data_IF_751491909716
#
_entry.id   IF_751491909716
#
_cell.length_a   1.000
_cell.length_b   1.000
_cell.length_c   1.000
_cell.angle_alpha   90.00
_cell.angle_beta   90.00
_cell.angle_gamma   90.00
#
_symmetry.space_group_name_H-M   'P 1'
#
loop_
_entity.id
_entity.type
_entity.pdbx_description
1 polymer ?
#
# COMPACT_ATOMS: atom_id res chain seq x y z
N UNK A 1 -13.60 0.08 -26.67
CA UNK A 1 -14.16 1.52 -26.31
C UNK A 1 -14.82 1.81 -24.78
N UNK A 2 -15.91 1.11 -24.47
CA UNK A 2 -16.85 1.17 -22.99
C UNK A 2 -15.36 1.28 -22.20
N UNK A 3 -14.62 0.20 -21.45
CA UNK A 3 -13.47 0.67 -20.69
C UNK A 3 -12.85 1.58 -20.84
N UNK A 4 -12.29 2.49 -21.89
CA UNK A 4 -11.66 4.00 -21.68
C UNK A 4 -12.65 4.62 -21.79
N UNK A 5 -13.75 4.46 -22.17
CA UNK A 5 -14.88 5.61 -21.76
C UNK A 5 -15.93 6.00 -20.07
N UNK A 6 -15.11 4.78 -19.24
CA UNK A 6 -15.83 4.44 -17.69
C UNK A 6 -14.23 5.13 -16.96
N UNK A 7 -13.15 4.95 -17.61
CA UNK A 7 -11.94 5.10 -16.89
C UNK A 7 -12.00 6.08 -15.90
N UNK A 8 -11.92 7.26 -16.55
CA UNK A 8 -11.77 8.18 -15.37
C UNK A 8 -13.15 8.63 -13.95
N UNK A 9 -14.29 8.02 -14.16
CA UNK A 9 -14.94 7.81 -13.10
C UNK A 9 -14.56 6.89 -12.30
N UNK A 10 -14.33 5.62 -12.94
CA UNK A 10 -13.50 4.86 -11.74
C UNK A 10 -12.19 5.18 -11.12
N UNK A 11 -11.35 5.84 -11.97
CA UNK A 11 -10.01 6.70 -11.64
C UNK A 11 -10.82 7.68 -10.32
N UNK A 12 -11.13 8.26 -10.39
CA UNK A 12 -12.20 9.23 -9.17
C UNK A 12 -12.67 8.42 -8.47
N UNK A 13 -13.73 7.82 -9.09
CA UNK A 13 -14.32 7.08 -7.77
C UNK A 13 -13.52 6.37 -6.64
N UNK A 14 -12.76 5.22 -7.11
CA UNK A 14 -11.29 4.71 -6.61
C UNK A 14 -10.41 5.47 -5.57
N UNK A 15 -10.15 6.77 -6.42
CA UNK A 15 -8.95 7.56 -5.94
C UNK A 15 -7.73 7.01 -6.62
N UNK A 16 -7.85 6.12 -7.46
CA UNK A 16 -6.59 5.78 -8.20
C UNK A 16 -6.09 6.11 -9.69
N UNK A 17 -4.77 5.72 -10.48
CA UNK A 17 -4.80 5.49 -11.44
C UNK A 17 -5.13 4.50 -12.59
N UNK A 18 -5.36 3.96 -13.35
CA UNK A 18 -5.84 2.91 -14.15
C UNK A 18 -5.25 3.29 -15.74
N UNK A 19 -4.29 2.15 -15.72
CA UNK A 19 -3.15 2.13 -16.95
C UNK A 19 -3.99 1.60 -17.91
N UNK A 20 -4.14 1.55 -19.24
CA UNK A 20 -4.02 1.44 -20.45
C UNK A 20 -4.99 -0.12 -20.69
N UNK A 21 -2.92 -0.19 -20.12
CA UNK A 21 -2.82 -1.85 -20.50
C UNK A 21 -3.44 -2.75 -19.35
N UNK A 22 -4.17 -2.36 -18.13
CA UNK A 22 -4.99 -3.29 -17.29
C UNK A 22 -6.47 -2.68 -17.82
N UNK A 23 -6.68 -2.46 -18.52
CA UNK A 23 -8.28 -2.47 -19.16
C UNK A 23 -8.03 -3.15 -20.43
N UNK A 24 -7.08 -3.56 -21.25
CA UNK A 24 -6.90 -4.66 -21.83
C UNK A 24 -7.02 -5.91 -21.38
N UNK A 25 -6.06 -5.86 -20.38
CA UNK A 25 -6.06 -7.11 -20.06
C UNK A 25 -7.00 -7.25 -19.10
N UNK A 26 -8.03 -6.64 -18.26
CA UNK A 26 -9.05 -6.91 -18.07
C UNK A 26 -10.31 -7.63 -19.09
N UNK A 27 -10.15 -6.85 -20.22
CA UNK A 27 -11.14 -7.51 -21.21
C UNK A 27 -10.45 -9.12 -21.62
N UNK A 28 -9.37 -9.08 -21.90
CA UNK A 28 -8.41 -10.15 -22.76
C UNK A 28 -8.50 -11.73 -21.46
N UNK A 29 -8.33 -11.36 -20.05
CA UNK A 29 -8.41 -12.33 -19.58
C UNK A 29 -9.91 -12.49 -18.79
N UNK A 30 -10.70 -11.77 -18.75
CA UNK A 30 -12.43 -12.01 -18.15
C UNK A 30 -13.06 -12.97 -19.37
N UNK A 31 -12.69 -11.88 -20.77
CA UNK A 31 -13.38 -13.37 -21.84
C UNK A 31 -12.47 -14.48 -21.66
N UNK A 32 -10.94 -14.46 -22.04
CA UNK A 32 -10.96 -16.23 -21.61
C UNK A 32 -10.69 -16.72 -20.56
N UNK A 33 -11.18 -16.53 -19.14
CA UNK A 33 -11.40 -17.59 -17.93
C UNK A 33 -12.80 -16.93 -17.66
N UNK A 34 -13.44 -15.91 -17.03
CA UNK A 34 -15.05 -16.24 -17.29
C UNK A 34 -15.55 -15.80 -17.81
N UNK A 35 -16.60 -17.57 -18.16
CA UNK A 35 -17.21 -17.92 -19.18
C UNK A 35 -18.71 -18.26 -19.03
N UNK A 36 -19.13 -17.95 -17.43
CA UNK A 36 -20.74 -17.67 -17.14
C UNK A 36 -20.71 -16.41 -17.50
N UNK A 37 -20.16 -15.24 -17.78
CA UNK A 37 -20.72 -14.30 -17.99
C UNK A 37 -20.18 -13.41 -19.38
N UNK A 38 -20.58 -12.12 -19.69
CA UNK A 38 -20.32 -11.45 -21.06
C UNK A 38 -19.67 -10.40 -20.65
N UNK A 39 -18.85 -9.90 -22.06
CA UNK A 39 -18.05 -8.56 -21.99
C UNK A 39 -19.36 -7.33 -22.59
N UNK A 40 -19.27 -6.42 -21.79
CA UNK A 40 -18.15 -5.33 -21.18
C UNK A 40 -18.35 -5.83 -19.27
N UNK A 41 -19.43 -6.24 -19.01
CA UNK A 41 -19.54 -6.57 -17.87
C UNK A 41 -18.72 -6.71 -16.56
N UNK A 42 -17.95 -8.49 -17.02
CA UNK A 42 -17.26 -9.14 -16.19
C UNK A 42 -15.90 -8.28 -16.22
N UNK A 43 -15.53 -7.60 -17.40
CA UNK A 43 -14.20 -6.30 -17.30
C UNK A 43 -14.51 -5.65 -16.62
N UNK A 44 -15.23 -5.00 -16.35
CA UNK A 44 -15.89 -3.80 -15.47
C UNK A 44 -15.46 -4.21 -14.26
N UNK A 45 -16.11 -5.06 -13.39
CA UNK A 45 -16.49 -5.81 -12.67
C UNK A 45 -14.81 -6.20 -12.17
N UNK A 46 -14.23 -6.63 -12.57
CA UNK A 46 -12.93 -7.01 -12.53
C UNK A 46 -11.87 -6.04 -12.37
N UNK A 47 -12.05 -4.47 -13.30
CA UNK A 47 -11.20 -3.48 -12.84
C UNK A 47 -11.65 -2.78 -11.35
N UNK A 48 -13.12 -2.64 -11.24
CA UNK A 48 -13.78 -2.83 -9.76
C UNK A 48 -13.13 -3.41 -8.52
N UNK A 49 -13.14 -4.67 -8.51
CA UNK A 49 -12.65 -5.18 -7.76
C UNK A 49 -10.66 -5.09 -7.60
N UNK A 50 -9.94 -4.98 -8.60
CA UNK A 50 -8.87 -4.87 -8.46
C UNK A 50 -8.46 -3.10 -8.06
N UNK A 51 -9.28 -2.49 -8.66
CA UNK A 51 -9.39 -0.63 -7.89
C UNK A 51 -9.44 -1.09 -6.44
N UNK A 52 -10.91 -1.60 -6.07
CA UNK A 52 -11.08 -1.25 -4.34
C UNK A 52 -9.82 -2.15 -3.84
N UNK A 53 -9.24 -3.04 -4.34
CA UNK A 53 -8.31 -3.85 -3.44
C UNK A 53 -6.91 -3.09 -3.68
N UNK A 54 -7.09 -2.50 -4.45
CA UNK A 54 -5.64 -1.27 -4.11
C UNK A 54 -5.64 -0.06 -3.76
N UNK A 55 -7.14 0.31 -3.22
CA UNK A 55 -7.47 1.44 -2.75
C UNK A 55 -6.88 1.05 -1.36
N UNK A 56 -7.33 -0.28 -0.38
CA UNK A 56 -7.16 -0.78 0.28
C UNK A 56 -6.02 -0.86 0.54
N UNK A 57 -4.92 -1.66 -0.11
CA UNK A 57 -3.60 -1.83 -0.04
C UNK A 57 -2.89 0.14 -0.07
N UNK A 58 -3.55 0.74 -0.65
CA UNK A 58 -2.71 2.47 -0.46
C UNK A 58 -2.77 2.89 1.21
N UNK A 59 -4.37 2.53 1.32
CA UNK A 59 -4.87 3.43 2.57
C UNK A 59 -3.92 2.35 4.41
N UNK A 60 -3.83 1.00 3.73
CA UNK A 60 -2.62 0.41 4.63
C UNK A 60 -1.50 0.28 4.50
N UNK A 61 -0.44 -0.13 5.94
CA UNK A 61 0.58 0.36 6.03
C UNK A 61 1.11 -1.09 5.40
N UNK A 62 2.38 -0.06 4.91
CA UNK A 62 3.29 -1.32 3.94
C UNK A 62 3.28 -2.33 4.77
N UNK A 63 3.67 -3.29 4.06
CA UNK A 63 4.07 -5.16 4.74
C UNK A 63 5.43 -4.47 5.08
N UNK A 64 6.71 -4.07 4.64
CA UNK A 64 7.81 -4.19 4.83
C UNK A 64 8.44 -3.33 5.66
N UNK A 65 7.34 -1.96 5.97
CA UNK A 65 7.31 -1.58 7.27
C UNK A 65 6.47 -1.82 9.08
N UNK A 66 5.43 -2.97 8.17
CA UNK A 66 4.74 -3.88 9.85
C UNK A 66 5.85 -4.80 10.12
N UNK A 67 7.02 -5.29 8.96
CA UNK A 67 7.48 -6.09 9.06
C UNK A 67 8.95 -5.60 10.26
N UNK A 68 9.59 -3.98 10.21
CA UNK A 68 10.40 -3.55 10.42
C UNK A 68 9.55 -3.41 11.69
N UNK A 69 8.77 -2.70 11.67
CA UNK A 69 7.84 -2.86 13.63
C UNK A 69 7.90 -3.89 14.42
N UNK A 70 7.36 -5.00 13.51
CA UNK A 70 7.06 -6.30 14.72
C UNK A 70 8.84 -6.81 15.19
N UNK A 71 9.68 -6.46 14.15
CA UNK A 71 11.14 -6.64 14.59
C UNK A 71 11.78 -5.50 15.37
N UNK A 72 11.79 -4.64 15.68
CA UNK A 72 11.78 -3.64 16.69
C UNK A 72 11.07 -4.12 17.90
N UNK A 73 9.74 -4.15 17.76
CA UNK A 73 8.91 -4.82 18.83
C UNK A 73 9.82 -5.98 19.44
N UNK A 74 10.21 -6.81 18.80
CA UNK A 74 10.99 -8.30 19.78
C UNK A 74 12.53 -8.02 20.33
N UNK A 75 12.95 -6.77 19.38
CA UNK A 75 14.36 -6.43 20.10
C UNK A 75 14.02 -5.46 21.38
N UNK A 76 12.81 -4.42 21.34
CA UNK A 76 12.90 -3.75 22.71
C UNK A 76 12.22 -4.68 23.85
N UNK A 77 11.26 -5.75 23.78
CA UNK A 77 11.00 -6.90 24.21
C UNK A 77 12.82 -7.14 25.17
N UNK A 78 13.61 -8.04 24.50
CA UNK A 78 14.75 -8.60 24.48
C UNK A 78 15.78 -7.50 25.21
N UNK A 79 15.70 -6.42 24.72
CA UNK A 79 16.38 -5.31 25.20
C UNK A 79 15.88 -4.53 26.97
N UNK A 80 14.53 -5.02 27.27
CA UNK A 80 13.86 -4.98 28.29
C UNK A 80 14.36 -5.95 29.48
N UNK A 81 14.50 -7.49 28.32
CA UNK A 81 14.86 -8.35 29.60
C UNK A 81 16.42 -8.47 29.99
N UNK A 82 17.55 -8.13 28.99
CA UNK A 82 18.73 -7.41 29.00
C UNK A 82 19.18 -6.88 29.75
N UNK A 83 18.47 -5.47 30.14
CA UNK A 83 18.53 -4.66 30.76
C UNK A 83 18.43 -5.03 32.77
N UNK A 84 17.71 -6.16 32.89
CA UNK A 84 17.74 -6.94 34.16
C UNK A 84 19.11 -7.62 34.53
N UNK A 85 19.92 -8.34 33.35
CA UNK A 85 21.03 -9.14 34.04
C UNK A 85 22.38 -8.41 34.22
N UNK A 86 23.31 -8.55 34.64
CA UNK A 86 24.37 -8.09 35.55
C UNK A 86 25.53 -8.17 35.08
N UNK A 87 25.55 -9.59 33.76
CA UNK A 87 26.87 -9.86 33.68
C UNK A 87 27.47 -8.95 32.41
N UNK A 88 28.94 -9.43 32.09
CA UNK A 88 29.24 -8.81 31.44
C UNK A 88 29.00 -9.28 29.50
N UNK A 89 29.00 -10.81 29.76
CA UNK A 89 28.33 -11.03 28.37
C UNK A 89 26.91 -10.47 27.64
N UNK A 90 25.96 -9.68 28.69
CA UNK A 90 24.67 -9.79 28.54
C UNK A 90 24.91 -8.05 28.23
N UNK A 91 26.11 -7.57 28.87
CA UNK A 91 26.47 -5.82 28.80
C UNK A 91 26.48 -5.85 27.54
N UNK A 92 27.30 -6.79 26.78
CA UNK A 92 27.87 -6.24 25.31
C UNK A 92 26.98 -6.46 24.20
N UNK A 93 26.04 -7.92 24.48
CA UNK A 93 25.22 -8.28 23.82
C UNK A 93 24.12 -7.00 23.96
N UNK A 94 23.34 -6.60 25.01
CA UNK A 94 22.89 -5.07 25.35
C UNK A 94 23.16 -4.26 24.68
N UNK A 95 24.61 -3.89 24.00
CA UNK A 95 24.68 -2.50 23.44
C UNK A 95 25.01 -2.83 21.70
N UNK A 96 25.07 -4.31 21.33
CA UNK A 96 25.06 -4.58 20.26
C UNK A 96 23.99 -4.71 19.55
N UNK A 97 22.45 -4.98 20.19
CA UNK A 97 21.09 -5.15 20.35
C UNK A 97 20.56 -3.37 20.42
N UNK A 98 21.04 -2.61 21.32
CA UNK A 98 20.83 -1.19 21.55
C UNK A 98 21.43 -0.53 19.62
N UNK A 99 22.61 -0.86 19.25
CA UNK A 99 23.02 -0.52 17.74
C UNK A 99 22.40 -0.57 16.37
N UNK A 100 21.55 -2.00 17.02
CA UNK A 100 20.59 -2.66 15.83
C UNK A 100 19.30 -2.12 16.14
N UNK A 101 18.79 -2.06 17.52
CA UNK A 101 17.48 -1.34 17.38
C UNK A 101 17.29 0.40 16.97
N UNK A 102 18.52 1.35 17.11
CA UNK A 102 18.97 2.46 16.56
C UNK A 102 18.50 2.49 15.11
N UNK A 103 19.13 1.36 14.33
CA UNK A 103 19.04 1.25 12.84
C UNK A 103 18.02 0.92 12.56
N UNK A 104 17.39 0.21 12.76
CA UNK A 104 15.91 -0.50 12.53
C UNK A 104 15.12 0.92 12.53
N UNK A 105 15.06 1.22 13.71
CA UNK A 105 14.13 2.60 14.17
C UNK A 105 14.18 3.73 13.06
N UNK A 106 15.39 3.92 12.85
CA UNK A 106 15.86 5.06 11.60
C UNK A 106 15.08 4.41 10.20
N UNK A 107 15.10 3.01 9.86
CA UNK A 107 15.10 3.22 8.50
C UNK A 107 13.72 2.78 8.75
N UNK A 108 12.86 2.33 9.48
CA UNK A 108 11.31 2.64 9.51
C UNK A 108 10.97 3.98 9.68
N UNK A 109 11.09 4.56 10.51
CA UNK A 109 10.79 5.88 10.45
C UNK A 109 11.28 6.61 9.28
N UNK A 110 12.55 6.41 8.57
CA UNK A 110 12.23 7.02 7.38
C UNK A 110 11.42 5.91 6.01
N UNK A 111 10.83 4.83 6.27
CA UNK A 111 10.07 4.61 5.10
C UNK A 111 8.65 5.08 5.77
N UNK A 112 7.82 4.97 6.66
CA UNK A 112 6.80 5.77 7.04
C UNK A 112 6.47 7.31 6.78
N UNK A 113 7.98 7.84 6.87
CA UNK A 113 7.84 9.43 6.49
C UNK A 113 7.62 9.07 4.55
N UNK A 114 8.44 8.65 3.80
CA UNK A 114 7.88 8.47 2.47
C UNK A 114 6.34 7.76 2.12
N UNK A 115 5.86 7.01 3.24
CA UNK A 115 4.19 6.81 2.87
C UNK A 115 3.53 7.65 3.06
N UNK A 116 4.17 8.29 4.19
CA UNK A 116 2.79 9.40 4.23
C UNK A 116 2.96 10.23 3.54
N UNK A 117 3.85 10.98 3.26
CA UNK A 117 4.35 11.81 1.98
C UNK A 117 3.62 11.22 0.56
N UNK A 118 3.72 10.12 -0.07
CA UNK A 118 2.92 9.07 -1.31
C UNK A 118 1.80 9.17 -0.83
N UNK A 119 0.80 9.25 0.61
CA UNK A 119 -0.47 8.64 0.49
C UNK A 119 -0.88 10.38 0.33
N UNK A 120 -0.20 11.54 1.03
CA UNK A 120 -0.78 12.71 1.22
C UNK A 120 -0.59 12.86 -0.38
N UNK A 121 0.55 12.95 -1.44
CA UNK A 121 0.20 13.01 -2.61
C UNK A 121 -1.10 12.79 -3.33
N UNK A 122 -0.99 11.23 -3.46
CA UNK A 122 -2.25 11.05 -4.12
C UNK A 122 -4.09 11.46 -3.37
N UNK A 123 -3.76 11.61 -2.24
CA UNK A 123 -4.99 12.19 -1.78
C UNK A 123 -5.13 13.58 -2.43
N UNK A 124 -4.14 14.64 -2.17
CA UNK A 124 -4.25 15.55 -3.10
C UNK A 124 -4.35 15.43 -4.49
N UNK A 125 -3.61 14.47 -5.27
CA UNK A 125 -4.20 14.57 -6.65
C UNK A 125 -5.80 13.58 -6.84
N UNK A 126 -6.59 13.18 -6.00
CA UNK A 126 -7.82 12.42 -5.82
C UNK A 126 -8.97 13.89 -5.74
N UNK A 127 -8.54 14.57 -4.67
CA UNK A 127 -9.10 15.81 -4.52
C UNK A 127 -9.19 16.61 -5.68
N UNK A 128 -8.20 17.16 -6.65
CA UNK A 128 -8.17 17.59 -7.87
C UNK A 128 -8.76 16.97 -9.17
N UNK A 129 -8.55 15.67 -8.94
CA UNK A 129 -9.57 15.14 -10.05
C UNK A 129 -10.97 14.92 -9.71
N UNK A 130 -11.55 15.11 -8.51
CA UNK A 130 -12.72 15.32 -7.76
C UNK A 130 -13.43 16.81 -8.51
N UNK A 131 -12.85 17.49 -8.45
CA UNK A 131 -13.11 18.94 -8.59
C UNK A 131 -13.57 19.06 -10.24
N UNK A 132 -12.04 18.57 -10.82
CA UNK A 132 -12.41 18.23 -12.43
C UNK A 132 -13.55 17.82 -12.76
N UNK A 133 -14.24 16.35 -11.95
CA UNK A 133 -15.08 15.74 -12.55
C UNK A 133 -16.17 16.69 -11.98
N UNK A 134 -16.55 17.11 -11.29
CA UNK A 134 -17.60 18.03 -10.66
C UNK A 134 -17.60 18.80 -11.75
N UNK A 135 -16.65 19.65 -12.25
CA UNK A 135 -16.83 21.03 -13.40
C UNK A 135 -17.03 20.24 -14.42
N UNK A 136 -16.91 19.31 -15.08
CA UNK A 136 -17.32 18.85 -16.09
C UNK A 136 -18.68 18.41 -16.27
N UNK A 137 -19.19 18.18 -15.50
CA UNK A 137 -20.80 17.65 -15.16
C UNK A 137 -21.67 19.13 -15.58
#
# INVERSE_FOLDING_TARGET
AILRGLKERYEVHHGIRIQDTALVSAATLSDRYITDRFLPDKAIDLIDEAASRLRMELDSMPTEIDQLERQIMQLEIERTALKKEKDEASRERLAKLEENLANLKEQSDELKARWQDEKASINAVSIVNSQLEEAHR
#
